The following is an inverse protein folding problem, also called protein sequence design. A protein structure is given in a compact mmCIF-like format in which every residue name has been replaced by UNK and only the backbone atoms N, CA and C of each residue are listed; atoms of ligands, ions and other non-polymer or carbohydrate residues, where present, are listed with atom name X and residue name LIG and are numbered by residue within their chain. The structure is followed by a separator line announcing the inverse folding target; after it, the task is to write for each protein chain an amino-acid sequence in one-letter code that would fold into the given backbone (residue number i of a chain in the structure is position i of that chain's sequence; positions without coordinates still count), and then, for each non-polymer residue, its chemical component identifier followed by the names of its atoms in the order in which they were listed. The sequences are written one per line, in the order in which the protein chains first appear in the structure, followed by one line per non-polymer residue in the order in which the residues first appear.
data_IF_155605857522
#
_entry.id   IF_155605857522
#
_cell.length_a   1.000
_cell.length_b   1.000
_cell.length_c   1.000
_cell.angle_alpha   90.00
_cell.angle_beta   90.00
_cell.angle_gamma   90.00
#
_symmetry.space_group_name_H-M   'P 1'
#
loop_
_entity.id
_entity.type
_entity.pdbx_description
1 polymer ?
#
# COMPACT_ATOMS: atom_id res chain seq x y z
N UNK A 1 -21.99 -12.50 35.71
CA UNK A 1 -21.72 -11.34 34.83
C UNK A 1 -22.52 -11.40 33.74
N UNK A 2 -23.32 -10.46 33.08
CA UNK A 2 -24.53 -10.28 32.42
C UNK A 2 -24.25 -10.54 30.83
N UNK A 3 -24.49 -10.81 30.17
CA UNK A 3 -23.53 -11.10 28.48
C UNK A 3 -23.92 -9.72 28.00
N UNK A 4 -24.46 -8.87 28.31
CA UNK A 4 -24.95 -7.52 27.26
C UNK A 4 -23.48 -6.79 27.90
N UNK A 5 -23.29 -6.56 28.94
CA UNK A 5 -22.16 -6.08 29.59
C UNK A 5 -20.60 -6.34 29.35
N UNK A 6 -20.58 -8.08 29.07
CA UNK A 6 -19.03 -8.70 28.33
C UNK A 6 -19.59 -7.72 27.23
N UNK A 7 -19.84 -8.14 26.22
CA UNK A 7 -20.30 -7.62 24.54
C UNK A 7 -20.35 -6.03 24.58
N UNK A 8 -21.04 -5.61 25.06
CA UNK A 8 -20.62 -3.39 25.53
C UNK A 8 -19.18 -3.32 25.35
N UNK A 9 -18.42 -4.01 26.94
CA UNK A 9 -17.17 -3.71 27.09
C UNK A 9 -15.92 -4.46 25.83
N UNK A 10 -16.84 -5.70 25.25
CA UNK A 10 -15.57 -5.72 24.39
C UNK A 10 -16.19 -5.20 22.76
N UNK A 11 -16.88 -4.17 22.73
CA UNK A 11 -17.29 -3.45 21.50
C UNK A 11 -16.54 -1.77 21.92
N UNK A 12 -16.36 -1.83 22.92
CA UNK A 12 -15.37 -0.52 23.46
C UNK A 12 -14.14 -0.53 23.20
N UNK A 13 -13.50 -2.12 23.81
CA UNK A 13 -12.04 -2.06 22.87
C UNK A 13 -11.78 -2.09 22.30
N UNK A 14 -12.87 -3.21 21.32
CA UNK A 14 -12.27 -2.86 19.82
C UNK A 14 -11.89 -1.34 18.99
N UNK A 15 -13.44 -0.70 19.39
CA UNK A 15 -12.98 1.28 19.12
C UNK A 15 -12.16 1.66 19.58
N UNK A 16 -11.85 1.69 20.97
CA UNK A 16 -11.02 1.87 21.30
C UNK A 16 -9.10 1.73 20.67
N UNK A 17 -8.92 0.10 20.10
CA UNK A 17 -7.98 -0.08 19.68
C UNK A 17 -8.04 0.42 18.29
N UNK A 18 -9.24 0.39 17.56
CA UNK A 18 -9.45 0.66 15.81
C UNK A 18 -8.71 2.70 16.10
N UNK A 19 -9.26 3.13 17.19
CA UNK A 19 -8.76 4.26 17.55
C UNK A 19 -7.65 4.66 17.42
N UNK A 20 -7.14 4.30 18.60
CA UNK A 20 -5.06 4.13 18.98
C UNK A 20 -4.69 4.00 17.50
N UNK A 21 -5.09 2.76 17.13
CA UNK A 21 -3.80 2.24 15.60
C UNK A 21 -4.17 3.91 14.54
N UNK A 22 -5.26 4.60 14.23
CA UNK A 22 -5.74 5.18 13.60
C UNK A 22 -5.29 6.56 13.92
N UNK A 23 -4.66 6.94 15.17
CA UNK A 23 -3.74 7.76 15.65
C UNK A 23 -2.28 7.81 15.49
N UNK A 24 -1.99 6.76 15.52
CA UNK A 24 -0.70 6.24 15.40
C UNK A 24 0.09 5.93 14.02
N UNK A 25 -0.39 5.38 13.46
CA UNK A 25 -0.12 5.27 11.41
C UNK A 25 -0.57 6.49 10.40
N UNK A 26 -1.75 6.77 10.92
CA UNK A 26 -1.99 7.66 9.99
C UNK A 26 -1.05 9.61 9.29
N UNK A 27 -1.12 9.19 8.36
CA UNK A 27 -0.30 10.82 8.33
C UNK A 27 1.30 10.55 8.62
N UNK A 28 2.04 9.28 8.78
CA UNK A 28 2.84 9.27 9.62
C UNK A 28 4.07 9.00 8.72
N UNK A 29 5.03 9.51 8.98
CA UNK A 29 6.50 8.96 7.98
C UNK A 29 7.22 7.83 8.35
N UNK A 30 8.32 7.64 7.52
CA UNK A 30 8.50 6.13 7.82
C UNK A 30 9.63 6.29 8.97
N UNK A 31 10.25 7.46 9.34
CA UNK A 31 11.27 7.68 10.70
C UNK A 31 10.42 7.57 11.34
N UNK A 32 8.94 8.16 11.61
CA UNK A 32 8.62 7.34 13.24
C UNK A 32 7.95 6.36 12.70
N UNK A 33 7.70 5.29 12.07
CA UNK A 33 7.06 4.48 11.68
C UNK A 33 8.42 2.86 12.15
N UNK A 34 9.52 4.03 12.28
CA UNK A 34 10.88 3.17 12.24
C UNK A 34 11.02 2.74 13.69
N UNK A 35 10.62 4.39 14.38
CA UNK A 35 10.60 4.70 15.98
C UNK A 35 9.78 3.69 16.92
N UNK A 36 8.50 3.72 15.95
CA UNK A 36 7.44 2.50 16.72
C UNK A 36 7.97 0.91 17.00
N UNK A 37 8.77 0.63 15.59
CA UNK A 37 8.74 -0.60 15.46
C UNK A 37 10.40 -0.87 16.78
N UNK A 38 11.12 0.34 16.73
CA UNK A 38 12.35 -0.10 17.39
C UNK A 38 12.01 -0.08 19.04
N UNK A 39 10.71 0.73 19.61
CA UNK A 39 9.98 1.00 20.95
C UNK A 39 9.30 0.65 21.23
N UNK A 40 8.79 -1.22 20.34
CA UNK A 40 7.89 -2.04 20.48
C UNK A 40 6.87 -1.68 20.56
N UNK A 41 6.01 -0.15 20.51
CA UNK A 41 5.20 0.26 20.11
C UNK A 41 3.95 -0.60 19.21
N UNK A 42 4.65 -0.69 18.45
CA UNK A 42 4.05 -1.61 17.11
C UNK A 42 4.77 -3.17 16.56
N UNK A 43 4.38 -3.37 14.95
CA UNK A 43 5.47 -4.58 15.03
C UNK A 43 5.06 -4.49 13.73
N UNK A 44 5.55 -5.29 12.48
CA UNK A 44 5.34 -4.81 11.31
C UNK A 44 4.05 -5.56 10.82
N UNK A 45 3.99 -6.74 11.37
CA UNK A 45 2.25 -7.54 11.34
C UNK A 45 1.21 -6.85 11.55
N UNK A 46 1.17 -5.70 12.60
CA UNK A 46 0.13 -4.63 13.18
C UNK A 46 0.49 -3.95 12.35
N UNK A 47 1.36 -2.88 11.30
CA UNK A 47 1.27 -2.03 10.15
C UNK A 47 0.55 -2.86 9.29
N UNK A 48 0.93 -3.70 8.86
CA UNK A 48 0.36 -5.05 7.04
C UNK A 48 -0.83 -4.49 7.53
N UNK A 49 -1.42 -5.14 8.74
CA UNK A 49 -3.20 -5.13 8.63
C UNK A 49 -3.56 -4.15 9.26
N UNK A 50 -2.71 -2.89 9.54
CA UNK A 50 -3.42 -1.50 9.65
C UNK A 50 -4.09 -1.11 8.21
N UNK A 51 -3.43 -1.50 7.39
CA UNK A 51 -2.90 -1.16 6.02
C UNK A 51 -3.79 -1.46 5.11
N UNK A 52 -4.15 -2.83 4.96
CA UNK A 52 -4.78 -3.70 4.35
C UNK A 52 -6.47 -3.50 4.97
N UNK A 53 -6.57 -3.32 5.91
CA UNK A 53 -8.46 -2.71 6.96
C UNK A 53 -8.79 -1.54 6.01
N UNK A 54 -7.54 -0.40 5.95
CA UNK A 54 -7.33 0.71 5.75
C UNK A 54 -8.01 1.12 4.42
N UNK A 55 -7.28 -0.11 3.41
CA UNK A 55 -7.45 -0.45 2.09
C UNK A 55 -8.69 -0.88 1.24
N UNK A 56 -9.38 -1.96 2.32
CA UNK A 56 -10.60 -2.37 2.22
C UNK A 56 -11.60 -1.49 2.49
N UNK A 57 -11.51 -0.55 3.56
CA UNK A 57 -12.35 0.12 4.22
C UNK A 57 -12.55 1.12 2.52
N UNK A 58 -11.68 1.66 2.16
CA UNK A 58 -11.66 3.05 1.16
C UNK A 58 -11.52 2.77 0.39
N UNK A 59 -10.51 1.69 -0.36
CA UNK A 59 -10.55 1.80 -1.64
C UNK A 59 -11.18 0.81 -2.40
N UNK A 60 -11.99 -0.52 -1.96
CA UNK A 60 -12.51 -1.61 -2.46
C UNK A 60 -14.46 -1.18 -1.65
N UNK A 61 -13.95 -0.71 -0.99
CA UNK A 61 -15.41 -0.44 -0.14
C UNK A 61 -16.14 0.78 -0.40
N UNK A 62 -15.77 2.02 0.46
CA UNK A 62 -16.52 3.31 1.07
C UNK A 62 -16.46 4.17 -0.22
N UNK A 63 -15.60 5.19 -0.48
CA UNK A 63 -15.57 6.19 -1.42
C UNK A 63 -14.79 5.49 -3.38
N UNK A 64 -14.87 4.39 -3.07
CA UNK A 64 -14.23 2.92 -4.26
C UNK A 64 -13.18 3.41 -4.74
N UNK A 65 -12.37 4.41 -4.23
CA UNK A 65 -11.20 4.23 -4.72
C UNK A 65 -9.83 3.44 -5.95
N UNK A 66 -10.37 2.09 -5.56
CA UNK A 66 -9.99 1.76 -6.66
C UNK A 66 -8.51 1.66 -7.11
N UNK A 67 -7.38 1.62 -6.49
CA UNK A 67 -6.42 2.16 -6.56
C UNK A 67 -5.32 1.44 -5.93
N UNK A 68 -5.60 -0.16 -6.17
CA UNK A 68 -5.15 -1.31 -5.52
C UNK A 68 -5.76 -2.08 -6.67
N UNK A 69 -4.45 -2.64 -7.60
CA UNK A 69 -4.74 -4.07 -8.72
C UNK A 69 -4.60 -5.18 -8.03
N UNK A 70 -3.43 -5.65 -7.14
CA UNK A 70 -3.25 -6.92 -6.90
C UNK A 70 -2.80 -6.66 -5.24
N UNK A 71 -3.45 -7.40 -4.81
CA UNK A 71 -2.86 -7.81 -3.29
C UNK A 71 -1.34 -8.48 -3.10
N UNK A 72 -0.30 -8.64 -2.66
CA UNK A 72 0.80 -10.01 -1.95
C UNK A 72 -0.06 -10.57 -0.78
N UNK A 73 -0.23 -11.75 -1.39
CA UNK A 73 -0.69 -12.84 -0.73
C UNK A 73 0.13 -13.19 0.73
N UNK A 74 1.72 -12.95 0.35
CA UNK A 74 2.42 -13.39 1.42
C UNK A 74 3.33 -12.43 2.31
N UNK A 75 2.36 -10.83 2.29
CA UNK A 75 2.82 -9.22 3.00
C UNK A 75 2.84 -9.97 4.45
N UNK A 76 1.97 -10.52 5.35
CA UNK A 76 1.64 -10.77 6.26
C UNK A 76 2.70 -12.11 6.74
N UNK A 77 2.93 -13.04 6.06
CA UNK A 77 3.57 -14.20 6.74
C UNK A 77 5.09 -13.43 6.00
N UNK A 78 5.87 -12.52 5.67
CA UNK A 78 7.01 -11.50 5.81
C UNK A 78 7.49 -10.63 6.73
N UNK A 79 6.02 -9.56 6.56
CA UNK A 79 5.91 -9.24 8.11
C UNK A 79 6.41 -9.65 9.20
N UNK A 80 5.92 -10.96 9.87
CA UNK A 80 6.48 -12.10 10.15
C UNK A 80 7.60 -12.54 10.56
N UNK A 81 8.32 -12.59 9.50
CA UNK A 81 9.50 -12.75 9.49
C UNK A 81 10.69 -11.76 9.52
N UNK A 82 10.55 -10.04 8.95
CA UNK A 82 11.22 -9.32 9.06
C UNK A 82 10.74 -8.58 10.70
N UNK A 83 10.09 -8.73 11.31
CA UNK A 83 9.96 -8.66 12.72
C UNK A 83 10.68 -10.19 13.79
N UNK A 84 10.65 -10.86 13.25
CA UNK A 84 11.55 -11.73 14.13
C UNK A 84 13.45 -11.89 13.73
N UNK A 85 13.42 -11.26 12.49
CA UNK A 85 14.25 -10.73 12.25
C UNK A 85 15.27 -9.37 12.91
N UNK A 86 14.34 -8.57 12.85
CA UNK A 86 14.82 -7.18 13.81
C UNK A 86 15.15 -7.79 15.32
N UNK A 87 14.23 -8.91 15.59
CA UNK A 87 14.18 -9.24 17.31
C UNK A 87 15.92 -9.70 17.15
N UNK A 88 16.41 -10.17 16.52
CA UNK A 88 17.21 -11.53 16.57
C UNK A 88 18.98 -10.91 15.94
N UNK A 89 18.62 -9.68 14.58
CA UNK A 89 20.00 -9.28 14.17
C UNK A 89 19.85 -8.22 13.96
N UNK A 90 18.52 -7.21 14.01
CA UNK A 90 18.30 -6.12 13.74
C UNK A 90 17.53 -5.32 12.44
N UNK A 91 17.53 -4.46 12.47
CA UNK A 91 17.03 -3.95 10.94
C UNK A 91 17.53 -3.77 10.05
N UNK A 92 17.56 -4.21 8.95
CA UNK A 92 18.43 -4.07 7.56
C UNK A 92 18.77 -2.43 7.33
N UNK A 93 17.34 -1.57 7.04
CA UNK A 93 17.61 -0.14 6.85
C UNK A 93 16.21 0.03 7.57
N UNK A 94 16.13 1.29 6.90
CA UNK A 94 15.08 2.32 7.18
C UNK A 94 13.73 2.02 7.06
N UNK A 95 13.61 0.98 5.76
CA UNK A 95 12.68 0.53 4.74
C UNK A 95 12.04 -1.26 5.61
N UNK A 96 12.94 -1.37 6.87
CA UNK A 96 13.03 -2.72 7.42
C UNK A 96 11.69 -3.14 8.34
N UNK A 97 10.80 -3.76 7.23
CA UNK A 97 9.47 -4.25 7.72
C UNK A 97 8.28 -2.83 7.62
N UNK A 98 8.53 -2.01 6.57
CA UNK A 98 7.60 -0.99 6.08
C UNK A 98 6.88 -1.73 4.74
N UNK A 99 5.68 -1.10 4.96
CA UNK A 99 4.59 -1.76 3.92
C UNK A 99 5.12 -0.34 2.83
N UNK A 100 5.39 -1.28 1.43
CA UNK A 100 5.58 -0.20 0.15
C UNK A 100 4.52 -0.60 -1.24
N UNK A 101 3.84 0.13 -1.70
CA UNK A 101 3.34 -0.18 -3.07
C UNK A 101 4.22 0.44 -3.94
N UNK A 102 3.92 -0.95 -4.71
CA UNK A 102 4.77 -0.53 -5.92
C UNK A 102 3.92 -0.71 -7.42
N UNK A 103 3.96 -0.16 -8.39
CA UNK A 103 3.10 0.26 -9.45
C UNK A 103 2.38 -0.87 -10.44
N UNK A 104 1.64 -1.17 -11.20
CA UNK A 104 1.17 -2.57 -11.90
C UNK A 104 2.51 -3.00 -13.01
N UNK A 105 3.30 -2.56 -13.34
CA UNK A 105 4.43 -2.73 -14.34
C UNK A 105 5.77 -2.81 -13.64
N UNK A 106 5.21 -3.26 -12.47
CA UNK A 106 6.73 -3.76 -11.72
C UNK A 106 6.90 -5.24 -11.66
N UNK A 107 7.78 -5.95 -12.07
CA UNK A 107 7.92 -7.19 -12.11
C UNK A 107 7.94 -7.30 -10.50
N UNK A 108 7.01 -8.30 -10.03
CA UNK A 108 7.29 -9.10 -8.57
C UNK A 108 6.64 -10.27 -8.91
N UNK A 109 7.58 -11.70 -7.94
CA UNK A 109 7.41 -12.75 -8.01
C UNK A 109 6.04 -12.87 -6.90
N UNK A 110 5.52 -11.87 -6.31
CA UNK A 110 4.37 -11.98 -5.24
C UNK A 110 3.25 -11.47 -5.51
N UNK A 111 3.24 -10.94 -6.70
CA UNK A 111 1.97 -10.75 -7.58
C UNK A 111 1.66 -10.34 -8.83
N UNK A 112 0.49 -10.94 -9.76
CA UNK A 112 0.41 -10.79 -10.66
C UNK A 112 1.18 -9.11 -11.35
N UNK A 113 2.01 -9.20 -12.52
CA UNK A 113 2.33 -7.93 -13.52
C UNK A 113 1.02 -7.88 -14.67
N UNK A 114 0.03 -7.01 -14.92
CA UNK A 114 -0.56 -6.55 -15.86
C UNK A 114 -0.93 -5.53 -16.71
N UNK A 115 0.13 -4.60 -16.61
CA UNK A 115 0.49 -3.44 -17.04
C UNK A 115 -1.21 -2.26 -17.32
N UNK A 116 -2.06 -3.12 -15.81
CA UNK A 116 -3.43 -2.25 -15.83
C UNK A 116 -4.51 -2.93 -17.66
N UNK A 117 -3.82 -4.15 -17.90
CA UNK A 117 -4.20 -4.74 -19.24
C UNK A 117 -4.90 -6.21 -18.66
N UNK A 118 -6.20 -6.23 -19.26
CA UNK A 118 -7.14 -7.85 -19.39
C UNK A 118 -6.52 -8.32 -20.03
N UNK A 119 -5.47 -7.87 -21.51
CA UNK A 119 -4.95 -9.32 -22.28
C UNK A 119 -3.53 -9.84 -21.46
N UNK A 120 -3.21 -8.88 -20.33
CA UNK A 120 -2.21 -9.85 -19.55
C UNK A 120 -2.55 -10.35 -18.44
N UNK A 121 -4.01 -10.47 -18.07
CA UNK A 121 -4.58 -11.22 -17.04
C UNK A 121 -4.05 -12.91 -16.85
N UNK A 122 -3.08 -13.10 -15.87
CA UNK A 122 -2.80 -13.95 -15.01
C UNK A 122 -1.15 -14.05 -15.40
N UNK A 123 -0.48 -13.00 -16.24
CA UNK A 123 0.91 -12.40 -16.34
C UNK A 123 1.01 -12.77 -15.04
N UNK A 124 2.12 -13.95 -14.27
CA UNK A 124 3.30 -13.97 -12.94
C UNK A 124 4.27 -13.96 -13.34
N UNK A 125 5.09 -12.92 -13.02
CA UNK A 125 6.52 -12.85 -13.44
C UNK A 125 6.98 -14.08 -12.74
N UNK A 126 8.24 -14.67 -12.97
CA UNK A 126 9.22 -15.29 -12.57
C UNK A 126 10.19 -14.83 -11.62
N UNK A 127 10.62 -13.71 -11.73
CA UNK A 127 11.54 -13.10 -10.99
C UNK A 127 11.32 -11.31 -10.59
N UNK A 128 11.74 -10.95 -9.74
CA UNK A 128 11.69 -9.31 -9.46
C UNK A 128 12.39 -8.11 -10.34
N UNK A 129 11.44 -7.61 -10.49
CA UNK A 129 12.56 -6.48 -11.38
C UNK A 129 13.58 -5.62 -10.08
N UNK A 130 14.59 -5.41 -10.78
CA UNK A 130 16.07 -4.77 -10.13
C UNK A 130 15.65 -3.88 -8.61
N UNK A 131 14.89 -3.24 -9.28
CA UNK A 131 14.36 -2.03 -8.01
C UNK A 131 13.01 -2.40 -6.72
N UNK A 132 12.48 -3.55 -7.21
CA UNK A 132 11.77 -4.58 -6.31
C UNK A 132 12.23 -5.31 -5.45
N UNK A 133 13.53 -5.96 -6.28
CA UNK A 133 14.73 -6.99 -5.14
C UNK A 133 15.46 -5.89 -4.20
N UNK A 134 15.37 -4.69 -4.37
CA UNK A 134 16.53 -3.87 -4.19
C UNK A 134 15.57 -3.28 -2.85
N UNK A 135 14.30 -2.96 -2.77
CA UNK A 135 13.33 -2.90 -1.68
C UNK A 135 13.40 -3.90 -0.73
N UNK A 136 12.92 -4.98 -1.11
CA UNK A 136 13.40 -6.26 -0.43
C UNK A 136 14.27 -7.20 0.33
N UNK A 137 15.32 -6.73 -0.37
CA UNK A 137 16.81 -6.88 0.05
C UNK A 137 17.18 -5.53 1.47
N UNK A 138 16.19 -4.64 1.38
CA UNK A 138 16.73 -3.20 2.27
C UNK A 138 15.60 -3.64 3.35
N UNK A 139 14.98 -5.12 2.96
CA UNK A 139 13.29 -5.12 4.40
C UNK A 139 12.38 -4.56 4.09
N UNK A 140 12.12 -3.58 2.96
CA UNK A 140 10.25 -3.48 2.64
C UNK A 140 9.67 -4.78 2.27
N UNK A 141 8.47 -4.58 2.74
CA UNK A 141 7.06 -5.26 2.55
C UNK A 141 6.46 -5.04 1.20
N UNK A 142 7.18 -5.51 0.02
CA UNK A 142 5.98 -4.93 -0.76
C UNK A 142 4.15 -5.54 -0.45
N UNK A 143 3.49 -4.48 -0.24
CA UNK A 143 1.92 -4.87 0.43
C UNK A 143 1.12 -5.04 -0.64
N UNK A 144 0.83 -4.42 -2.00
CA UNK A 144 0.46 -4.37 -3.41
C UNK A 144 0.96 -3.71 -4.64
N UNK A 145 0.22 -4.51 -5.70
CA UNK A 145 0.25 -3.75 -6.77
C UNK A 145 -0.74 -2.54 -7.38
N UNK A 146 -0.29 -1.41 -7.19
CA UNK A 146 -1.56 -0.20 -7.58
C UNK A 146 -2.10 -0.41 -9.30
N UNK A 147 -2.95 0.18 -9.23
CA UNK A 147 -3.45 0.67 -10.55
C UNK A 147 -2.86 1.53 -11.14
N UNK A 148 -2.60 1.30 -12.73
CA UNK A 148 -2.13 2.24 -13.34
C UNK A 148 -2.80 2.68 -14.82
N UNK A 149 -2.37 3.81 -15.76
CA UNK A 149 -3.17 3.90 -16.93
C UNK A 149 -2.41 2.98 -17.60
N UNK A 150 -3.43 1.99 -18.31
CA UNK A 150 -3.24 0.91 -19.43
C UNK A 150 -2.16 1.25 -19.83
N UNK A 151 -0.80 0.36 -19.76
CA UNK A 151 0.26 0.55 -20.74
C UNK A 151 0.99 1.79 -20.56
N UNK A 152 1.13 2.21 -19.32
CA UNK A 152 1.67 3.89 -19.06
C UNK A 152 1.00 4.91 -20.19
N UNK A 153 -0.11 4.22 -20.91
CA UNK A 153 0.06 5.14 -22.18
C UNK A 153 -1.19 5.89 -21.95
N UNK A 154 -0.98 7.00 -20.71
CA UNK A 154 -2.21 8.03 -20.70
C UNK A 154 -2.22 8.74 -18.92
N UNK A 155 -2.91 9.52 -18.98
CA UNK A 155 -3.37 10.39 -18.02
C UNK A 155 -4.12 10.62 -16.61
N UNK A 156 -5.16 9.65 -16.70
CA UNK A 156 -6.28 9.62 -15.89
C UNK A 156 -6.66 8.21 -15.27
N UNK A 157 -5.37 7.44 -15.25
CA UNK A 157 -5.32 5.97 -14.68
C UNK A 157 -6.74 5.10 -14.85
N UNK A 158 -6.88 4.71 -15.97
CA UNK A 158 -8.08 3.77 -16.65
C UNK A 158 -7.28 2.74 -17.35
N UNK A 159 -8.12 1.60 -17.18
CA UNK A 159 -7.23 0.32 -17.86
C UNK A 159 -8.30 -1.09 -17.78
N UNK A 160 -8.30 -1.56 -19.16
CA UNK A 160 -9.06 -2.68 -19.03
C UNK A 160 -9.18 -3.85 -18.04
N UNK A 161 -8.05 -3.98 -17.13
CA UNK A 161 -8.42 -5.30 -16.12
C UNK A 161 -8.93 -3.97 -15.18
N UNK A 162 -9.48 -3.33 -14.80
CA UNK A 162 -9.81 -2.81 -13.35
C UNK A 162 -11.14 -1.24 -13.62
N UNK A 163 -10.63 -1.01 -14.56
CA UNK A 163 -11.98 0.09 -14.86
C UNK A 163 -11.07 1.29 -14.78
N UNK A 164 -11.62 2.31 -13.70
CA UNK A 164 -11.06 3.91 -13.05
C UNK A 164 -10.65 3.37 -11.89
N UNK A 165 -9.74 4.86 -11.65
CA UNK A 165 -8.87 5.25 -10.09
C UNK A 165 -10.03 6.66 -9.95
N UNK A 166 -10.16 6.68 -8.46
CA UNK A 166 -10.45 7.72 -8.60
C UNK A 166 -9.65 8.66 -7.15
N UNK A 167 -9.45 10.22 -7.30
CA UNK A 167 -8.60 10.90 -6.70
C UNK A 167 -9.58 10.56 -5.29
N UNK A 168 -8.51 10.61 -4.26
CA UNK A 168 -9.26 10.55 -2.50
C UNK A 168 -9.49 12.05 -2.29
N UNK A 169 -9.07 12.93 -2.97
CA UNK A 169 -9.96 14.28 -2.35
C UNK A 169 -11.08 14.20 -2.66
N UNK A 170 -11.36 14.45 -3.98
CA UNK A 170 -12.40 14.38 -4.79
C UNK A 170 -12.73 13.01 -5.80
N UNK A 171 -13.41 12.14 -5.41
CA UNK A 171 -14.10 10.51 -6.05
C UNK A 171 -14.45 11.48 -7.08
N UNK A 172 -14.92 12.17 -7.75
CA UNK A 172 -15.15 12.41 -9.10
C UNK A 172 -13.63 13.04 -10.26
N UNK A 173 -13.24 13.30 -9.80
CA UNK A 173 -12.27 13.51 -10.41
C UNK A 173 -10.78 12.54 -10.64
N UNK A 174 -10.06 12.28 -11.88
CA UNK A 174 -9.20 11.40 -11.86
C UNK A 174 -7.75 11.68 -10.40
N UNK A 175 -6.95 10.61 -10.25
CA UNK A 175 -6.14 10.80 -9.51
C UNK A 175 -4.33 11.38 -10.41
N UNK A 176 -4.63 11.91 -11.92
CA UNK A 176 -3.73 11.78 -13.09
C UNK A 176 -3.58 10.82 -13.19
N UNK A 177 -2.44 10.46 -14.20
CA UNK A 177 -1.89 8.94 -14.60
C UNK A 177 -0.27 9.54 -14.72
N UNK A 178 0.41 8.03 -15.69
CA UNK A 178 -0.03 6.51 -15.63
C UNK A 178 0.05 6.07 -14.16
N UNK A 179 1.11 6.64 -12.78
CA UNK A 179 1.03 6.07 -12.01
C UNK A 179 0.09 6.64 -10.80
N UNK A 180 -1.07 6.72 -10.99
CA UNK A 180 -2.58 7.60 -10.55
C UNK A 180 -3.34 6.27 -9.23
N UNK A 181 -2.91 5.21 -9.22
CA UNK A 181 -3.11 4.09 -8.60
C UNK A 181 -2.34 4.21 -7.00
N UNK A 182 -1.09 4.38 -7.72
CA UNK A 182 0.28 4.73 -6.43
C UNK A 182 0.12 6.43 -6.09
N UNK A 183 -0.27 7.19 -6.76
CA UNK A 183 -0.35 8.42 -6.26
C UNK A 183 -1.84 8.77 -5.44
N UNK A 184 -2.60 7.63 -5.85
CA UNK A 184 -4.25 7.58 -4.63
C UNK A 184 -3.93 6.69 -3.44
N UNK A 185 -3.33 5.83 -3.72
CA UNK A 185 -2.95 5.17 -3.14
C UNK A 185 -2.32 5.58 -1.66
N UNK A 186 -0.96 6.13 -1.69
CA UNK A 186 -0.54 6.45 -0.99
C UNK A 186 -1.04 7.86 0.09
N UNK A 187 -1.24 9.15 -1.14
CA UNK A 187 -2.39 10.49 -0.30
C UNK A 187 -3.41 9.30 0.20
N UNK A 188 -4.25 8.37 -0.11
CA UNK A 188 -5.08 7.54 1.34
C UNK A 188 -5.04 6.85 2.20
N UNK A 189 -3.01 6.61 2.78
CA UNK A 189 -2.20 6.18 3.39
C UNK A 189 -3.40 4.37 3.27
N UNK A 190 -2.66 3.87 2.20
CA UNK A 190 -2.88 2.76 1.96
C UNK A 190 -1.31 1.69 1.86
N UNK A 191 -0.30 2.37 2.18
CA UNK A 191 1.03 1.66 2.53
C UNK A 191 2.36 3.69 2.75
N UNK A 192 3.48 3.17 3.26
CA UNK A 192 4.03 4.03 3.64
C UNK A 192 4.70 5.35 2.56
N UNK A 193 4.92 4.34 1.51
CA UNK A 193 5.20 5.06 0.14
C UNK A 193 4.60 3.89 -1.16
N UNK A 194 4.72 4.49 -2.44
CA UNK A 194 4.93 3.78 -3.50
C UNK A 194 5.75 4.27 -4.59
N UNK A 195 6.00 3.21 -5.52
CA UNK A 195 6.48 3.39 -6.48
C UNK A 195 6.34 3.82 -7.84
N UNK A 196 6.35 4.48 -8.96
CA UNK A 196 5.78 4.82 -10.01
C UNK A 196 6.44 4.55 -10.82
N UNK A 197 6.49 4.65 -12.39
CA UNK A 197 6.88 5.46 -13.75
C UNK A 197 7.19 6.54 -13.88
N UNK A 198 8.06 6.96 -14.70
CA UNK A 198 7.82 8.40 -15.62
C UNK A 198 8.81 8.43 -16.68
N UNK A 199 7.47 8.47 -17.64
CA UNK A 199 8.20 8.34 -19.32
C UNK A 199 8.07 10.16 -19.88
N UNK A 200 6.41 10.69 -19.20
CA UNK A 200 6.71 12.40 -19.70
C UNK A 200 6.15 12.78 -18.71
N UNK A 201 6.25 12.71 -16.88
CA UNK A 201 5.29 12.98 -16.16
C UNK A 201 4.27 12.13 -15.51
N UNK A 202 4.46 10.86 -15.33
CA UNK A 202 3.85 9.73 -14.99
C UNK A 202 4.01 9.29 -13.50
N UNK A 203 4.94 9.94 -13.25
CA UNK A 203 4.98 9.91 -11.37
C UNK A 203 4.67 11.46 -10.95
N UNK A 204 5.43 12.62 -11.46
CA UNK A 204 4.93 14.57 -11.32
C UNK A 204 3.43 14.13 -11.45
N UNK A 205 2.67 13.96 -12.20
CA UNK A 205 1.41 14.35 -12.78
C UNK A 205 0.62 14.16 -11.55
N UNK A 206 0.53 12.60 -11.04
CA UNK A 206 -0.11 12.03 -10.47
C UNK A 206 0.26 12.50 -8.97
N UNK A 207 1.74 12.84 -8.96
CA UNK A 207 1.83 13.36 -7.15
C UNK A 207 0.77 14.71 -6.96
N UNK A 208 1.31 15.67 -7.98
CA UNK A 208 0.37 17.32 -8.30
C UNK A 208 -0.78 16.97 -7.71
N UNK A 209 -2.03 16.00 -8.27
CA UNK A 209 -3.00 15.67 -8.28
C UNK A 209 -3.34 15.21 -7.36
N UNK A 210 -2.24 14.56 -6.62
CA UNK A 210 -2.55 13.89 -4.72
C UNK A 210 -2.21 14.18 -4.03
N UNK A 211 -1.77 15.99 -3.93
CA UNK A 211 -0.91 16.45 -2.81
C UNK A 211 0.46 15.37 -2.57
N UNK A 212 1.03 15.11 -3.23
CA UNK A 212 2.35 14.39 -2.81
C UNK A 212 3.80 14.57 -3.29
N UNK A 213 4.39 14.54 -2.81
CA UNK A 213 6.21 14.70 -3.56
C UNK A 213 6.48 13.13 -4.22
N UNK A 214 6.58 13.56 -5.54
CA UNK A 214 6.96 12.66 -7.05
C UNK A 214 8.58 12.87 -7.46
N UNK A 215 9.25 11.90 -7.42
CA UNK A 215 10.30 12.10 -7.86
C UNK A 215 10.81 11.39 -9.33
#
# INVERSE_FOLDING_TARGET
MNFLKVFFLFITILMAFETKSQELFLETSIETLQDLLESNKTDSVELVEWYLSRTQKYDQQGPKLNSIQHFNRRALSQAKQLDMERKNKGARSLLHGIPILIKDNYETIDAPTTAGSAILEGHWPKKDATQVKRLKEAGAIILAKTTMHEFAFGWTTRGSAFGVTRNPYNPKHHPGGSSGGTGAAVAANFGAAGMGSDTCGSIRVPSAHNNLVGL
#
